data_IF_933085319429
#
_entry.id   IF_933085319429
#
_cell.length_a   1.000
_cell.length_b   1.000
_cell.length_c   1.000
_cell.angle_alpha   90.00
_cell.angle_beta   90.00
_cell.angle_gamma   90.00
#
_symmetry.space_group_name_H-M   'P 1'
#
loop_
_entity.id
_entity.type
_entity.pdbx_description
1 polymer ?
#
# COMPACT_ATOMS: atom_id res chain seq x y z
N UNK A 1 -13.24 -18.21 -11.33
CA UNK A 1 -14.18 -17.09 -11.14
C UNK A 1 -13.64 -16.00 -12.28
N UNK A 2 -14.54 -15.26 -12.06
CA UNK A 2 -14.47 -14.19 -13.11
C UNK A 2 -14.58 -12.43 -12.49
N UNK A 3 -13.21 -12.12 -12.12
CA UNK A 3 -12.99 -11.08 -11.25
C UNK A 3 -12.72 -10.14 -12.02
N UNK A 4 -13.22 -9.10 -11.61
CA UNK A 4 -12.77 -7.61 -12.02
C UNK A 4 -11.99 -6.33 -11.25
N UNK A 5 -11.03 -6.49 -11.40
CA UNK A 5 -9.88 -4.95 -10.28
C UNK A 5 -10.29 -4.13 -10.96
N UNK A 6 -11.10 -2.81 -10.20
CA UNK A 6 -11.42 -1.46 -10.79
C UNK A 6 -10.07 -0.68 -9.80
N UNK A 7 -9.57 -0.21 -10.78
CA UNK A 7 -8.38 1.28 -10.26
C UNK A 7 -9.01 2.51 -10.44
N UNK A 8 -8.45 3.32 -9.55
CA UNK A 8 -8.31 5.11 -10.00
C UNK A 8 -7.72 5.46 -11.17
N UNK A 9 -5.85 4.92 -11.29
CA UNK A 9 -5.16 5.63 -12.19
C UNK A 9 -3.70 4.25 -11.84
N UNK A 10 -3.35 4.67 -13.00
CA UNK A 10 -1.61 3.59 -13.25
C UNK A 10 -0.77 4.88 -12.46
N UNK A 11 -0.72 5.81 -12.24
CA UNK A 11 0.26 6.70 -10.83
C UNK A 11 1.12 5.43 -10.34
N UNK A 12 2.53 6.05 -9.79
CA UNK A 12 2.87 5.46 -8.80
C UNK A 12 2.50 6.07 -7.67
N UNK A 13 1.16 5.59 -6.89
CA UNK A 13 0.75 5.47 -5.82
C UNK A 13 0.70 3.94 -5.00
N UNK A 14 1.14 3.84 -3.59
CA UNK A 14 1.17 2.53 -2.62
C UNK A 14 -0.41 2.35 -3.58
N UNK A 15 -1.72 2.81 -3.49
CA UNK A 15 -2.62 1.85 -3.52
C UNK A 15 -2.43 0.96 -4.88
N UNK A 16 -2.45 1.90 -6.02
CA UNK A 16 -2.15 1.62 -7.28
C UNK A 16 -1.35 -0.01 -7.80
N UNK A 17 -0.09 0.47 -6.82
CA UNK A 17 1.28 -0.73 -6.88
C UNK A 17 0.42 -2.45 -6.27
N UNK A 18 -0.24 -1.44 -5.18
CA UNK A 18 -0.82 -3.12 -4.40
C UNK A 18 -1.68 -3.66 -5.36
N UNK A 19 -2.76 -3.14 -5.89
CA UNK A 19 -3.80 -3.21 -6.87
C UNK A 19 -3.42 -3.92 -8.06
N UNK A 20 -2.19 -3.77 -8.72
CA UNK A 20 -1.85 -4.00 -10.01
C UNK A 20 -0.90 -5.52 -9.33
N UNK A 21 -0.24 -5.68 -8.10
CA UNK A 21 0.61 -6.28 -7.62
C UNK A 21 -0.55 -7.74 -7.59
N UNK A 22 -2.02 -7.40 -7.14
CA UNK A 22 -2.74 -7.84 -6.79
C UNK A 22 -3.41 -9.10 -7.94
N UNK A 23 -3.51 -7.77 -9.12
CA UNK A 23 -4.32 -8.52 -10.32
C UNK A 23 -3.01 -9.14 -11.03
N UNK A 24 -1.62 -9.10 -11.02
CA UNK A 24 -0.92 -10.24 -11.44
C UNK A 24 -0.77 -11.46 -10.81
N UNK A 25 -0.91 -11.40 -9.83
CA UNK A 25 -0.80 -12.62 -8.89
C UNK A 25 -2.30 -13.46 -8.70
N UNK A 26 -3.25 -12.73 -9.00
CA UNK A 26 -4.01 -13.59 -9.45
C UNK A 26 -4.18 -13.86 -10.71
N UNK A 27 -4.05 -13.33 -12.03
CA UNK A 27 -3.73 -13.71 -13.46
C UNK A 27 -2.44 -15.08 -13.38
N UNK A 28 -1.49 -14.58 -12.40
CA UNK A 28 -0.47 -16.09 -12.68
C UNK A 28 -0.77 -16.87 -11.81
N UNK A 29 -1.86 -17.14 -11.20
CA UNK A 29 -2.21 -18.35 -10.27
C UNK A 29 -2.71 -19.42 -11.11
N UNK A 30 -3.95 -18.77 -12.76
CA UNK A 30 -4.03 -19.54 -13.22
C UNK A 30 -5.61 -20.07 -13.29
N UNK A 31 -6.03 -19.88 -11.83
CA UNK A 31 -7.19 -20.26 -11.13
C UNK A 31 -8.72 -19.34 -11.52
N UNK A 32 -8.07 -18.12 -11.92
CA UNK A 32 -9.13 -17.48 -11.65
C UNK A 32 -8.75 -16.88 -13.56
N UNK A 33 -10.09 -15.97 -14.14
CA UNK A 33 -10.46 -15.14 -15.63
C UNK A 33 -10.35 -13.91 -14.77
N UNK A 34 -8.55 -13.00 -15.02
CA UNK A 34 -8.76 -11.40 -14.26
C UNK A 34 -9.06 -11.16 -15.35
N UNK A 35 -10.14 -9.56 -14.56
CA UNK A 35 -10.07 -8.30 -15.51
C UNK A 35 -9.61 -7.32 -15.03
N UNK A 36 -9.23 -6.18 -15.69
CA UNK A 36 -8.99 -4.74 -15.51
C UNK A 36 -9.31 -4.02 -15.94
N UNK A 37 -9.76 -2.68 -15.01
CA UNK A 37 -10.43 -1.70 -15.47
C UNK A 37 -9.62 -0.40 -15.04
N UNK A 38 -9.86 1.01 -15.19
CA UNK A 38 -9.52 1.77 -14.74
C UNK A 38 -10.63 3.08 -15.06
N UNK A 39 -10.22 4.05 -14.25
CA UNK A 39 -11.06 5.60 -14.47
C UNK A 39 -9.84 6.15 -15.00
N UNK A 40 -8.74 6.31 -15.14
CA UNK A 40 -7.80 7.20 -15.87
C UNK A 40 -6.97 6.24 -16.82
N UNK A 41 -6.43 6.45 -18.00
CA UNK A 41 -6.08 6.31 -19.15
C UNK A 41 -4.13 6.16 -18.45
N UNK A 42 -3.60 6.97 -17.98
CA UNK A 42 -2.22 7.08 -17.85
C UNK A 42 -1.29 7.40 -16.75
N UNK A 43 -0.51 6.81 -16.68
CA UNK A 43 0.46 6.77 -15.34
C UNK A 43 1.52 5.72 -15.86
N UNK A 44 2.39 5.91 -15.16
CA UNK A 44 4.16 4.98 -15.53
C UNK A 44 3.76 3.67 -14.72
N UNK A 45 2.93 3.52 -14.30
CA UNK A 45 2.79 1.45 -13.81
C UNK A 45 2.23 0.46 -14.89
N UNK A 46 1.44 1.45 -16.10
CA UNK A 46 0.79 1.45 -17.00
C UNK A 46 1.47 -0.10 -17.34
N UNK A 47 2.55 0.11 -17.94
CA UNK A 47 3.86 -0.58 -18.60
C UNK A 47 4.32 -2.31 -17.66
N UNK A 48 3.98 -2.12 -16.34
CA UNK A 48 3.97 -2.81 -15.44
C UNK A 48 3.20 -3.99 -15.91
N UNK A 49 2.21 -3.90 -16.54
CA UNK A 49 1.18 -4.90 -16.78
C UNK A 49 0.72 -5.73 -18.36
N UNK A 50 2.12 -4.59 -18.62
CA UNK A 50 1.63 -5.19 -21.08
C UNK A 50 1.71 -6.91 -20.88
N UNK A 51 3.06 -6.93 -19.80
CA UNK A 51 3.41 -8.80 -19.91
C UNK A 51 2.20 -9.76 -19.98
N UNK A 52 1.48 -9.15 -18.96
CA UNK A 52 0.17 -10.01 -18.59
C UNK A 52 -1.05 -10.26 -19.19
N UNK A 53 -0.63 -9.76 -20.34
CA UNK A 53 -2.23 -10.16 -21.63
C UNK A 53 -3.69 -10.51 -20.96
N UNK A 54 -3.88 -9.15 -19.92
CA UNK A 54 -5.07 -9.33 -19.68
C UNK A 54 -6.08 -8.91 -20.89
N UNK A 55 -5.73 -8.81 -22.15
CA UNK A 55 -6.93 -8.44 -23.16
C UNK A 55 -6.51 -6.66 -23.21
N UNK A 56 -7.91 -6.21 -23.35
CA UNK A 56 -8.60 -5.03 -23.23
C UNK A 56 -8.80 -4.32 -21.82
N UNK A 57 -8.10 -3.18 -21.46
CA UNK A 57 -7.87 -2.55 -20.55
C UNK A 57 -9.34 -1.57 -20.76
N UNK A 58 -10.41 -1.49 -20.08
CA UNK A 58 -11.44 -0.48 -20.06
C UNK A 58 -10.98 1.06 -19.63
N UNK A 59 -11.00 1.75 -19.95
CA UNK A 59 -11.34 3.09 -19.20
C UNK A 59 -12.47 3.53 -19.08
N UNK A 60 -12.96 4.18 -17.90
CA UNK A 60 -13.92 5.18 -17.46
C UNK A 60 -14.22 6.38 -16.95
N UNK A 61 -13.50 7.21 -17.81
CA UNK A 61 -12.71 8.71 -17.31
C UNK A 61 -13.85 9.60 -16.28
N UNK A 62 -13.54 9.93 -15.54
CA UNK A 62 -14.84 10.66 -14.53
C UNK A 62 -13.23 11.82 -14.15
N UNK A 63 -14.11 13.07 -14.68
CA UNK A 63 -14.26 14.13 -14.09
C UNK A 63 -15.02 14.46 -12.76
N UNK A 64 -15.60 14.45 -12.68
CA UNK A 64 -17.18 14.74 -11.67
C UNK A 64 -18.08 13.34 -11.63
N UNK A 65 -18.48 13.07 -10.63
CA UNK A 65 -19.70 12.20 -9.93
C UNK A 65 -21.13 12.61 -10.56
N UNK A 66 -20.97 14.44 -11.00
CA UNK A 66 -22.22 14.88 -10.74
C UNK A 66 -22.53 15.12 -12.17
N UNK A 67 -22.28 14.51 -13.34
CA UNK A 67 -22.06 15.23 -15.07
C UNK A 67 -22.85 13.90 -15.53
N UNK A 68 -23.33 14.33 -16.45
CA UNK A 68 -24.22 13.65 -17.28
C UNK A 68 -23.06 12.39 -18.45
N UNK A 69 -21.72 13.10 -17.67
CA UNK A 69 -20.46 11.83 -17.96
C UNK A 69 -20.55 10.80 -17.10
N UNK A 70 -21.03 11.01 -16.37
CA UNK A 70 -21.13 10.11 -14.72
C UNK A 70 -21.63 9.01 -15.34
N UNK A 71 -22.74 9.77 -15.52
CA UNK A 71 -24.27 8.45 -15.82
C UNK A 71 -23.37 7.59 -16.90
N UNK A 72 -22.76 8.30 -17.97
CA UNK A 72 -22.56 7.91 -19.27
C UNK A 72 -21.66 6.67 -18.92
N UNK A 73 -20.56 6.95 -18.36
CA UNK A 73 -19.71 5.97 -17.69
C UNK A 73 -20.09 4.61 -16.62
N UNK A 74 -21.52 4.78 -15.84
CA UNK A 74 -21.71 4.05 -15.24
C UNK A 74 -22.45 2.76 -16.32
N UNK A 75 -23.49 3.62 -16.83
CA UNK A 75 -24.01 2.87 -17.64
C UNK A 75 -23.22 1.66 -18.91
N UNK A 76 -21.78 2.40 -19.24
CA UNK A 76 -20.96 1.25 -19.37
C UNK A 76 -20.16 0.15 -18.53
N UNK A 77 -19.88 0.63 -17.60
CA UNK A 77 -19.06 -0.52 -16.91
C UNK A 77 -20.24 -1.63 -16.19
N UNK A 78 -21.10 -1.24 -16.13
CA UNK A 78 -22.42 -2.26 -15.49
C UNK A 78 -22.95 -3.13 -17.12
N UNK A 79 -23.17 -2.44 -18.11
CA UNK A 79 -22.96 -3.05 -19.16
C UNK A 79 -21.62 -4.46 -19.21
N UNK A 80 -20.51 -3.53 -19.20
CA UNK A 80 -19.20 -4.31 -19.45
C UNK A 80 -19.24 -6.00 -18.38
N UNK A 81 -20.00 -5.47 -17.14
CA UNK A 81 -20.30 -5.96 -15.63
C UNK A 81 -20.95 -7.48 -16.33
N UNK A 82 -21.94 -6.87 -16.96
CA UNK A 82 -23.03 -8.01 -17.23
C UNK A 82 -22.57 -8.66 -18.60
N UNK A 83 -22.21 -8.12 -19.71
CA UNK A 83 -20.62 -9.23 -20.81
C UNK A 83 -20.53 -10.01 -20.42
N UNK A 84 -19.26 -9.77 -19.67
CA UNK A 84 -18.15 -9.92 -18.99
C UNK A 84 -18.46 -11.13 -17.94
N UNK A 85 -19.77 -11.19 -17.38
CA UNK A 85 -20.08 -11.94 -16.18
C UNK A 85 -19.39 -12.03 -15.12
N UNK A 86 -19.25 -10.95 -14.63
CA UNK A 86 -17.91 -10.65 -13.62
C UNK A 86 -19.09 -11.47 -12.42
N UNK A 87 -18.40 -11.98 -11.66
CA UNK A 87 -18.11 -12.81 -10.69
C UNK A 87 -18.53 -12.28 -9.01
N UNK A 88 -17.30 -11.14 -9.19
CA UNK A 88 -16.98 -10.33 -7.76
C UNK A 88 -16.13 -9.45 -9.14
N UNK A 89 -16.51 -7.83 -8.25
CA UNK A 89 -15.81 -7.10 -8.32
C UNK A 89 -15.23 -6.36 -6.94
N UNK A 90 -13.36 -5.68 -7.05
CA UNK A 90 -12.83 -5.49 -6.41
C UNK A 90 -12.15 -4.04 -6.33
N UNK A 91 -12.61 -3.25 -5.39
CA UNK A 91 -12.50 -1.74 -6.19
C UNK A 91 -11.48 -1.44 -4.77
N UNK A 92 -9.68 -0.52 -4.84
CA UNK A 92 -9.16 -0.77 -4.21
C UNK A 92 -9.02 1.41 -3.67
N UNK A 93 -9.48 1.73 -3.99
CA UNK A 93 -9.64 3.70 -3.46
C UNK A 93 -10.62 4.19 -3.31
N UNK A 94 -10.85 5.48 -2.73
CA UNK A 94 -12.27 6.32 -2.74
C UNK A 94 -13.15 6.39 -3.66
N UNK A 95 -12.35 6.52 -4.72
CA UNK A 95 -13.41 7.21 -6.23
C UNK A 95 -13.81 5.34 -6.83
N UNK A 96 -12.96 4.74 -6.97
CA UNK A 96 -13.47 3.45 -7.45
C UNK A 96 -14.32 2.80 -6.80
N UNK A 97 -14.01 2.94 -5.13
CA UNK A 97 -15.56 2.51 -4.10
C UNK A 97 -16.91 2.86 -4.80
N UNK A 98 -16.63 4.61 -4.60
CA UNK A 98 -18.35 5.02 -4.95
C UNK A 98 -18.78 4.49 -6.32
N UNK A 99 -18.28 4.56 -7.55
CA UNK A 99 -18.33 4.09 -9.13
C UNK A 99 -18.61 2.53 -8.84
N UNK A 100 -17.74 1.90 -8.47
CA UNK A 100 -17.84 0.57 -8.82
C UNK A 100 -18.55 -0.33 -7.58
N UNK A 101 -18.73 0.12 -6.58
CA UNK A 101 -19.86 -0.52 -5.47
C UNK A 101 -21.33 0.04 -6.33
N UNK A 102 -21.17 1.19 -6.97
CA UNK A 102 -22.66 1.69 -7.43
C UNK A 102 -23.31 0.73 -8.42
N UNK A 103 -22.10 0.65 -9.49
CA UNK A 103 -22.14 -0.54 -10.72
C UNK A 103 -22.27 -1.51 -10.62
N UNK A 104 -21.31 -2.30 -9.67
CA UNK A 104 -21.72 -3.84 -9.19
C UNK A 104 -23.13 -4.28 -8.89
N UNK A 105 -23.36 -3.23 -7.80
CA UNK A 105 -25.34 -3.12 -7.29
C UNK A 105 -26.25 -3.65 -8.55
N UNK A 106 -26.10 -2.95 -9.39
CA UNK A 106 -26.62 -2.20 -10.70
C UNK A 106 -26.56 -3.62 -11.24
N UNK A 107 -25.22 -3.63 -11.39
CA UNK A 107 -25.03 -5.02 -12.58
C UNK A 107 -25.79 -6.31 -12.06
N UNK A 108 -25.54 -6.25 -10.66
CA UNK A 108 -26.36 -7.21 -10.19
C UNK A 108 -24.83 -8.34 -9.81
N UNK A 109 -23.62 -7.87 -9.63
CA UNK A 109 -22.70 -8.74 -9.33
C UNK A 109 -22.73 -9.36 -7.89
N UNK A 110 -22.25 -11.04 -8.23
CA UNK A 110 -22.49 -11.52 -6.73
C UNK A 110 -21.61 -11.27 -5.35
N UNK A 111 -20.33 -11.16 -5.89
CA UNK A 111 -19.49 -10.63 -5.02
C UNK A 111 -18.82 -8.87 -5.33
N UNK A 112 -19.28 -8.30 -3.98
CA UNK A 112 -18.61 -6.53 -4.19
C UNK A 112 -17.37 -6.51 -3.00
N UNK A 113 -16.19 -6.09 -3.29
CA UNK A 113 -15.55 -5.90 -2.46
C UNK A 113 -15.07 -4.48 -2.51
N UNK A 114 -14.94 -3.57 -1.16
CA UNK A 114 -14.19 -2.37 -1.52
C UNK A 114 -12.98 -2.35 -0.89
N UNK A 115 -12.11 -1.81 -1.10
CA UNK A 115 -10.99 -1.48 -0.47
C UNK A 115 -11.11 -0.03 0.66
N UNK A 116 -10.23 -0.22 1.91
CA UNK A 116 -9.70 1.54 2.19
C UNK A 116 -8.15 0.64 2.79
N UNK A 117 -7.37 2.00 2.52
CA UNK A 117 -5.56 1.56 2.52
C UNK A 117 -5.40 2.46 3.51
N UNK A 118 -5.97 3.97 3.85
CA UNK A 118 -5.45 4.70 4.45
C UNK A 118 -6.17 5.28 5.80
N UNK A 119 -5.61 5.93 7.28
CA UNK A 119 -6.25 5.81 8.53
C UNK A 119 -6.78 7.36 8.47
N UNK A 120 -6.63 8.72 7.70
CA UNK A 120 -6.76 10.03 7.34
C UNK A 120 -7.08 10.47 6.32
N UNK A 121 -8.30 10.26 5.92
CA UNK A 121 -8.61 10.76 4.21
C UNK A 121 -8.64 12.13 4.51
N UNK A 122 -7.93 12.99 3.71
CA UNK A 122 -8.36 14.51 4.27
C UNK A 122 -9.67 14.70 3.46
N UNK A 123 -10.39 14.02 3.74
CA UNK A 123 -12.21 13.83 3.43
C UNK A 123 -12.75 14.72 4.14
N UNK A 124 -13.78 15.61 3.17
CA UNK A 124 -14.86 16.24 3.91
C UNK A 124 -15.74 15.56 4.58
N UNK A 125 -16.84 15.93 5.12
CA UNK A 125 -17.88 15.61 5.92
C UNK A 125 -18.70 15.07 4.82
N UNK A 126 -19.02 15.36 3.62
CA UNK A 126 -19.63 15.26 2.57
C UNK A 126 -19.26 13.97 2.03
N UNK A 127 -17.88 13.77 1.64
CA UNK A 127 -17.03 12.64 1.24
C UNK A 127 -17.09 11.90 2.18
N UNK A 128 -17.42 11.86 3.23
CA UNK A 128 -16.96 10.76 4.29
C UNK A 128 -18.93 9.96 4.45
N UNK A 129 -19.93 10.53 3.94
CA UNK A 129 -21.13 10.20 4.06
C UNK A 129 -21.43 9.56 2.65
N UNK A 130 -20.83 9.87 1.54
CA UNK A 130 -21.07 9.44 0.30
C UNK A 130 -20.31 7.75 0.14
N UNK A 131 -18.98 8.24 0.98
CA UNK A 131 -17.87 6.52 1.23
C UNK A 131 -18.68 5.90 1.76
N UNK A 132 -19.78 5.30 2.86
CA UNK A 132 -20.02 5.00 3.71
C UNK A 132 -21.13 4.44 3.20
N UNK A 133 -22.21 5.20 2.02
CA UNK A 133 -23.18 4.97 1.28
C UNK A 133 -22.51 3.65 0.23
N UNK A 134 -21.31 3.84 -0.32
CA UNK A 134 -20.79 3.10 -1.29
C UNK A 134 -20.52 1.65 -0.59
N UNK A 135 -19.65 1.94 0.97
CA UNK A 135 -19.57 0.81 1.57
C UNK A 135 -21.00 0.05 1.56
N UNK A 136 -21.93 0.77 2.15
CA UNK A 136 -23.14 -0.26 2.50
C UNK A 136 -23.35 -1.13 1.14
N UNK A 137 -22.91 -0.79 -0.23
CA UNK A 137 -23.04 -1.71 -1.28
C UNK A 137 -22.41 -2.73 -1.64
N UNK A 138 -21.08 -3.10 -0.85
CA UNK A 138 -20.19 -3.73 -0.97
C UNK A 138 -20.69 -5.11 -0.22
N UNK A 139 -20.56 -6.43 -0.24
CA UNK A 139 -20.30 -7.27 0.91
C UNK A 139 -18.95 -7.19 1.94
N UNK A 140 -17.76 -6.75 1.95
CA UNK A 140 -16.66 -6.91 2.44
C UNK A 140 -16.26 -5.72 1.96
N UNK A 141 -15.75 -5.48 3.39
CA UNK A 141 -14.28 -3.85 2.94
C UNK A 141 -13.42 -4.53 3.43
N UNK A 142 -12.44 -4.60 2.37
CA UNK A 142 -11.03 -4.84 2.86
C UNK A 142 -10.29 -3.73 3.24
N UNK A 143 -9.35 -3.68 4.51
CA UNK A 143 -8.60 -2.62 5.12
C UNK A 143 -7.12 -3.63 5.25
N UNK A 144 -6.20 -2.90 4.84
CA UNK A 144 -5.08 -3.23 4.49
C UNK A 144 -4.42 -3.20 6.06
N UNK A 145 -4.97 -3.07 7.32
CA UNK A 145 -4.12 -2.86 8.54
C UNK A 145 -5.21 -3.17 9.30
N UNK A 146 -5.31 -3.56 10.82
CA UNK A 146 -6.10 -3.62 11.45
C UNK A 146 -6.20 -2.24 12.09
N UNK A 147 -5.60 -1.16 12.49
CA UNK A 147 -5.76 0.20 12.28
C UNK A 147 -6.14 1.06 11.69
N UNK A 148 -6.26 0.45 9.89
CA UNK A 148 -7.58 1.33 9.43
C UNK A 148 -8.90 0.34 9.87
N UNK A 149 -8.60 -1.10 10.01
CA UNK A 149 -10.15 -1.28 10.14
C UNK A 149 -10.91 -1.08 11.65
N UNK A 150 -9.91 -0.66 12.48
CA UNK A 150 -10.50 0.19 13.64
C UNK A 150 -11.01 1.42 13.61
N UNK A 151 -10.46 2.35 12.44
CA UNK A 151 -10.94 3.30 11.97
C UNK A 151 -12.21 3.14 11.27
N UNK A 152 -12.39 2.43 10.67
CA UNK A 152 -13.40 1.76 10.05
C UNK A 152 -14.81 1.88 10.95
N UNK A 153 -14.46 0.98 12.02
CA UNK A 153 -15.27 0.73 13.24
C UNK A 153 -15.72 1.91 14.09
N UNK A 154 -14.97 2.80 14.04
CA UNK A 154 -15.06 4.39 14.95
C UNK A 154 -15.83 4.69 13.82
N UNK A 155 -15.51 4.92 12.73
CA UNK A 155 -16.86 5.55 11.62
C UNK A 155 -18.14 4.93 11.37
N UNK A 156 -18.34 3.89 12.33
CA UNK A 156 -20.08 3.10 12.52
C UNK A 156 -19.64 1.94 11.52
N UNK A 157 -18.93 1.60 10.88
CA UNK A 157 -19.21 0.31 9.87
C UNK A 157 -18.70 -1.03 10.97
N UNK A 158 -19.93 -2.06 11.16
CA UNK A 158 -19.64 -3.82 11.77
C UNK A 158 -18.64 -3.95 11.27
N UNK A 159 -17.90 -4.65 12.50
CA UNK A 159 -16.47 -5.65 12.28
C UNK A 159 -16.41 -6.61 11.41
N UNK A 160 -17.96 -7.73 11.33
CA UNK A 160 -17.62 -8.79 10.52
C UNK A 160 -17.75 -7.64 9.36
N UNK A 161 -18.03 -7.06 8.99
CA UNK A 161 -18.09 -6.30 7.32
C UNK A 161 -16.87 -5.68 6.81
N UNK A 162 -15.56 -5.91 7.98
CA UNK A 162 -14.14 -5.71 7.71
C UNK A 162 -13.18 -7.18 7.74
N UNK A 163 -12.48 -7.08 6.61
CA UNK A 163 -11.73 -8.25 6.21
C UNK A 163 -10.27 -7.31 6.35
N UNK A 164 -9.46 -7.72 7.26
CA UNK A 164 -7.60 -6.92 6.99
C UNK A 164 -6.80 -7.83 6.19
N UNK A 165 -6.66 -7.55 5.36
CA UNK A 165 -5.66 -8.28 4.58
C UNK A 165 -4.45 -6.81 3.94
N UNK A 166 -3.19 -7.24 4.90
CA UNK A 166 -1.88 -6.35 4.25
C UNK A 166 -1.39 -6.43 3.12
N UNK A 167 -1.09 -4.94 3.16
CA UNK A 167 -0.29 -5.15 1.81
C UNK A 167 0.96 -6.40 1.58
N UNK A 168 1.37 -7.18 0.16
CA UNK A 168 2.45 -7.77 -0.11
C UNK A 168 3.36 -7.29 -0.76
N UNK A 169 4.92 -7.92 -0.54
CA UNK A 169 5.65 -7.33 -1.02
C UNK A 169 6.04 -8.69 -1.91
N UNK A 170 6.59 -8.00 -3.57
CA UNK A 170 7.71 -8.94 -4.08
C UNK A 170 9.08 -8.45 -3.95
N UNK A 171 9.50 -9.99 -3.15
CA UNK A 171 10.53 -10.00 -2.18
C UNK A 171 12.10 -9.34 -3.73
N UNK A 172 11.95 -10.09 -5.03
CA UNK A 172 12.67 -9.93 -5.44
C UNK A 172 13.21 -8.34 -6.18
N UNK A 173 11.85 -7.31 -5.99
CA UNK A 173 12.42 -5.79 -6.16
C UNK A 173 13.25 -5.54 -4.79
N UNK A 174 13.43 -5.75 -3.84
CA UNK A 174 14.41 -5.33 -3.30
C UNK A 174 15.58 -5.91 -2.80
N UNK A 175 16.41 -7.28 -3.62
CA UNK A 175 17.10 -7.75 -3.84
C UNK A 175 17.81 -6.91 -4.36
N UNK A 176 19.04 -6.27 -4.25
CA UNK A 176 20.01 -5.70 -5.12
C UNK A 176 20.74 -6.95 -5.67
N UNK A 177 21.07 -6.51 -6.80
CA UNK A 177 21.89 -6.91 -8.19
C UNK A 177 23.16 -7.92 -7.69
N UNK A 178 23.52 -8.60 -7.28
CA UNK A 178 25.20 -9.65 -6.91
C UNK A 178 25.97 -8.51 -7.57
N UNK A 179 26.15 -8.07 -8.58
CA UNK A 179 27.51 -7.53 -8.97
C UNK A 179 27.53 -5.62 -9.19
N UNK A 180 26.52 -5.95 -8.42
CA UNK A 180 26.47 -3.83 -8.07
C UNK A 180 27.45 -3.65 -6.99
N UNK A 181 28.70 -3.20 -6.94
CA UNK A 181 29.75 -2.62 -5.87
C UNK A 181 28.88 -1.56 -5.10
N UNK A 182 29.10 -1.56 -3.84
CA UNK A 182 28.29 -0.35 -2.81
C UNK A 182 29.23 1.28 -2.81
N UNK A 183 29.79 0.76 -3.50
CA UNK A 183 31.16 2.46 -4.72
C UNK A 183 30.54 2.11 -5.68
N UNK A 184 30.05 1.76 -6.43
CA UNK A 184 29.69 1.96 -7.68
C UNK A 184 27.82 2.64 -7.43
N UNK A 185 27.06 2.34 -6.48
CA UNK A 185 26.10 2.00 -6.17
C UNK A 185 26.07 3.69 -5.65
N UNK A 186 26.87 4.07 -4.74
CA UNK A 186 27.18 5.48 -4.26
C UNK A 186 27.76 6.36 -5.26
N UNK A 187 28.40 6.23 -5.90
CA UNK A 187 28.95 6.65 -7.17
C UNK A 187 27.79 7.67 -7.84
N UNK A 188 27.05 6.60 -8.59
CA UNK A 188 25.50 6.35 -9.29
C UNK A 188 24.48 7.78 -8.32
N UNK A 189 24.48 7.53 -7.02
CA UNK A 189 24.00 8.12 -6.03
C UNK A 189 24.41 9.64 -6.33
N UNK A 190 25.57 10.21 -6.49
CA UNK A 190 26.08 11.29 -6.28
C UNK A 190 26.43 11.56 -5.10
N UNK A 191 27.16 10.49 -4.07
CA UNK A 191 27.84 10.44 -2.85
C UNK A 191 29.49 10.35 -3.25
N UNK A 192 30.01 11.03 -2.84
CA UNK A 192 31.52 11.05 -3.13
C UNK A 192 32.50 10.29 -1.88
N UNK A 193 31.83 9.94 -0.72
CA UNK A 193 32.61 9.38 0.38
C UNK A 193 32.14 8.05 0.90
N UNK A 194 32.70 7.10 -0.08
CA UNK A 194 31.61 6.06 0.33
C UNK A 194 32.15 5.16 1.89
N UNK A 195 33.05 5.53 2.82
CA UNK A 195 33.17 5.52 4.12
C UNK A 195 31.91 5.56 5.05
N UNK A 196 30.87 6.86 4.34
CA UNK A 196 29.94 7.26 5.40
C UNK A 196 28.86 6.21 5.64
N UNK A 197 28.15 6.54 6.87
CA UNK A 197 27.32 6.00 7.00
C UNK A 197 25.89 6.26 6.79
N UNK A 198 24.99 5.47 6.41
CA UNK A 198 23.80 6.23 5.72
C UNK A 198 22.96 6.16 6.10
N UNK A 199 21.86 6.96 6.42
CA UNK A 199 20.20 6.86 7.17
C UNK A 199 19.46 7.28 5.83
N UNK A 200 18.46 6.16 5.45
CA UNK A 200 17.36 6.30 4.17
C UNK A 200 16.47 6.62 4.75
N UNK A 201 15.58 7.32 3.77
CA UNK A 201 14.29 7.31 3.63
C UNK A 201 13.82 7.37 2.49
N UNK A 202 12.73 6.88 1.87
CA UNK A 202 12.13 6.55 0.56
C UNK A 202 10.11 6.68 0.88
N UNK A 203 10.31 7.84 0.04
CA UNK A 203 8.76 8.28 0.80
C UNK A 203 8.81 9.41 -0.66
N UNK A 204 7.28 9.76 -1.07
CA UNK A 204 7.35 11.01 -1.93
C UNK A 204 7.01 12.26 -0.99
N UNK A 205 7.54 13.57 -2.05
CA UNK A 205 7.81 15.05 -1.38
C UNK A 205 6.32 15.49 -1.57
N UNK A 206 5.30 15.52 -1.74
CA UNK A 206 4.27 15.84 -2.32
C UNK A 206 3.02 16.64 -1.58
N UNK A 207 3.04 15.87 -0.47
CA UNK A 207 2.64 16.17 0.58
C UNK A 207 3.20 16.16 1.85
N UNK A 208 2.40 16.80 2.97
CA UNK A 208 3.28 17.06 4.28
C UNK A 208 3.03 15.81 5.36
N UNK A 209 2.25 14.65 5.13
CA UNK A 209 1.91 13.69 5.34
C UNK A 209 3.19 12.50 5.68
N UNK A 210 4.50 12.43 5.14
CA UNK A 210 5.45 11.87 5.28
C UNK A 210 6.63 12.39 6.48
N UNK A 211 5.91 13.79 6.42
CA UNK A 211 6.73 14.83 7.69
C UNK A 211 8.36 15.00 7.70
N UNK A 212 9.08 15.02 6.19
CA UNK A 212 10.54 15.18 6.34
C UNK A 212 10.57 15.86 7.24
N UNK A 213 10.02 17.25 7.28
CA UNK A 213 10.57 18.30 8.62
C UNK A 213 11.23 17.26 9.64
N UNK A 214 10.61 16.59 10.37
CA UNK A 214 10.46 15.83 11.72
C UNK A 214 11.80 14.90 11.21
N UNK A 215 12.32 14.36 9.87
CA UNK A 215 13.20 13.48 10.07
C UNK A 215 14.46 14.43 9.62
N UNK A 216 14.31 15.88 9.09
CA UNK A 216 15.53 16.60 9.34
C UNK A 216 16.10 16.66 10.66
N UNK A 217 15.09 17.00 11.29
CA UNK A 217 15.46 17.45 12.52
C UNK A 217 16.13 16.67 13.37
N UNK A 218 15.42 15.46 13.56
CA UNK A 218 16.52 14.17 13.58
C UNK A 218 17.36 13.72 12.87
N UNK A 219 17.44 13.98 11.99
CA UNK A 219 18.86 14.09 11.10
C UNK A 219 20.04 14.95 11.70
N UNK A 220 19.68 16.39 11.85
CA UNK A 220 20.64 17.44 12.68
C UNK A 220 20.85 16.99 14.19
N UNK A 221 20.27 16.54 14.78
CA UNK A 221 20.84 15.63 15.95
C UNK A 221 21.69 14.42 15.95
N UNK A 222 21.23 13.72 14.85
CA UNK A 222 22.58 12.34 14.49
C UNK A 222 23.39 13.02 13.78
N UNK A 223 23.86 14.05 13.31
CA UNK A 223 24.99 14.69 12.61
C UNK A 223 25.59 15.32 13.57
N UNK A 224 25.11 15.67 14.64
CA UNK A 224 25.42 16.38 15.92
C UNK A 224 26.66 15.41 17.11
N UNK A 225 26.25 14.01 16.98
CA UNK A 225 26.77 12.95 17.52
C UNK A 225 27.77 12.12 16.46
N UNK A 226 27.41 12.19 15.54
CA UNK A 226 27.51 11.54 14.44
C UNK A 226 28.08 11.78 13.06
N UNK A 227 29.24 12.51 12.86
CA UNK A 227 29.65 13.35 11.80
C UNK A 227 29.84 12.57 10.31
N UNK A 228 30.07 11.56 10.64
CA UNK A 228 30.22 10.49 9.65
C UNK A 228 29.28 9.67 9.19
N UNK A 229 27.58 10.27 9.16
CA UNK A 229 26.27 9.89 8.74
C UNK A 229 26.54 10.67 7.34
N UNK A 230 25.64 10.58 6.62
CA UNK A 230 25.11 10.83 5.27
C UNK A 230 23.11 10.40 5.32
N UNK A 231 22.61 11.55 5.20
CA UNK A 231 21.03 11.22 4.86
C UNK A 231 21.00 11.28 3.27
N UNK A 232 20.41 10.17 2.82
CA UNK A 232 19.36 9.99 1.27
C UNK A 232 18.16 9.42 1.68
N UNK A 233 17.96 10.49 0.80
CA UNK A 233 15.88 11.16 0.71
C UNK A 233 15.98 10.88 -0.71
N UNK A 234 15.50 9.51 -0.64
CA UNK A 234 14.71 9.08 -2.17
C UNK A 234 12.95 9.53 -2.35
N UNK A 235 12.88 10.32 -3.39
CA UNK A 235 11.44 10.80 -3.78
C UNK A 235 11.22 12.40 -4.13
N UNK A 236 10.07 12.51 -4.92
CA UNK A 236 10.29 13.93 -5.78
C UNK A 236 8.78 14.38 -5.05
N UNK A 237 8.48 15.61 -5.74
CA UNK A 237 7.45 15.79 -4.76
C UNK A 237 7.68 17.68 -5.01
N UNK A 238 6.56 18.41 -4.78
CA UNK A 238 6.93 19.87 -4.40
C UNK A 238 7.31 20.21 -3.50
N UNK A 239 7.21 19.78 -2.26
CA UNK A 239 8.19 19.77 -0.92
C UNK A 239 9.81 20.11 -1.14
N UNK A 240 10.37 19.55 -2.52
CA UNK A 240 11.33 19.27 -2.42
C UNK A 240 12.40 20.52 -2.11
N UNK A 241 12.26 21.73 -2.73
CA UNK A 241 12.83 22.85 -2.51
C UNK A 241 12.96 23.24 -0.90
N UNK A 242 11.86 22.99 -0.80
CA UNK A 242 11.44 23.77 0.71
C UNK A 242 12.58 22.55 1.86
N UNK A 243 12.38 21.52 1.44
CA UNK A 243 13.05 20.89 2.47
C UNK A 243 14.53 20.85 2.36
N UNK A 244 14.93 21.55 1.03
CA UNK A 244 16.78 21.71 0.84
C UNK A 244 16.90 22.88 1.19
N UNK A 245 16.08 24.40 1.38
CA UNK A 245 16.38 24.89 2.36
C UNK A 245 16.13 25.32 3.94
N UNK A 246 15.38 23.75 4.40
CA UNK A 246 14.94 23.12 5.67
C UNK A 246 17.03 22.88 6.27
N UNK A 247 16.80 21.98 5.54
CA UNK A 247 18.47 21.55 5.49
C UNK A 247 19.08 22.38 5.69
N UNK A 248 19.48 23.39 4.85
CA UNK A 248 20.02 24.43 4.93
C UNK A 248 19.91 25.26 6.07
N UNK A 249 18.98 25.46 6.63
CA UNK A 249 18.69 25.91 8.26
C UNK A 249 19.16 25.00 9.02
N UNK A 250 19.49 23.99 9.03
CA UNK A 250 19.89 23.17 10.17
C UNK A 250 21.32 22.54 10.16
N UNK A 251 21.56 23.37 9.17
CA UNK A 251 23.32 23.16 8.63
C UNK A 251 23.69 21.76 8.51
N UNK A 252 22.54 20.89 7.73
CA UNK A 252 22.93 19.72 7.25
C UNK A 252 22.89 19.53 6.19
N UNK A 253 23.12 20.41 4.90
CA UNK A 253 23.20 20.20 3.65
C UNK A 253 24.08 19.35 2.83
N UNK A 254 25.41 19.62 3.06
CA UNK A 254 26.93 18.75 3.03
C UNK A 254 26.28 17.36 3.12
N UNK A 255 25.67 16.71 4.09
CA UNK A 255 25.69 15.75 4.39
C UNK A 255 24.03 15.12 3.92
N UNK A 256 23.53 15.82 3.46
CA UNK A 256 22.15 15.32 3.29
C UNK A 256 21.61 15.31 1.40
N UNK A 257 21.29 14.04 0.92
CA UNK A 257 21.35 13.75 -0.40
C UNK A 257 19.72 13.69 -0.78
N UNK A 258 19.02 14.74 -1.25
CA UNK A 258 18.01 14.37 -2.60
C UNK A 258 18.21 14.00 -3.58
N UNK A 259 18.05 12.51 -3.74
CA UNK A 259 18.00 11.40 -4.74
C UNK A 259 16.71 11.82 -6.10
N UNK A 260 15.98 12.73 -5.47
CA UNK A 260 14.43 12.28 -6.59
C UNK A 260 14.25 10.96 -6.70
N UNK A 261 13.56 10.75 -7.71
CA UNK A 261 12.65 9.95 -8.22
C UNK A 261 13.95 8.93 -8.05
N UNK A 262 13.80 7.74 -7.09
CA UNK A 262 14.93 5.86 -7.04
C UNK A 262 13.84 5.48 -7.96
N UNK A 263 14.73 4.81 -9.54
CA UNK A 263 14.14 3.74 -10.44
C UNK A 263 14.59 2.18 -9.56
N UNK A 264 16.06 2.35 -8.73
CA UNK A 264 16.45 1.06 -8.18
C UNK A 264 16.67 1.13 -6.67
N UNK A 265 14.86 1.19 -5.86
CA UNK A 265 15.26 1.27 -4.41
C UNK A 265 16.13 0.09 -3.79
N UNK A 266 15.98 -1.12 -4.29
CA UNK A 266 16.72 -2.16 -4.24
C UNK A 266 18.43 -1.43 -3.93
N UNK A 267 19.11 -1.04 -4.80
CA UNK A 267 20.48 -0.92 -4.47
C UNK A 267 20.77 0.55 -3.81
N UNK A 268 19.88 1.59 -3.94
CA UNK A 268 19.80 2.08 -2.28
C UNK A 268 19.81 1.45 -1.49
N UNK A 269 18.86 0.56 -1.00
CA UNK A 269 18.66 0.26 0.20
C UNK A 269 19.98 -0.76 0.61
N UNK A 270 20.54 -1.67 -0.20
CA UNK A 270 21.39 -1.93 -0.21
C UNK A 270 22.79 -1.29 0.38
N UNK A 271 22.73 -0.03 0.10
CA UNK A 271 24.39 0.70 0.66
C UNK A 271 23.54 1.60 2.23
N UNK A 272 22.11 1.54 2.33
CA UNK A 272 21.76 1.94 3.63
C UNK A 272 22.15 1.22 5.01
N UNK A 273 22.31 1.82 5.89
CA UNK A 273 22.68 1.35 7.75
C UNK A 273 21.39 1.30 8.67
N UNK A 274 20.48 2.46 8.33
CA UNK A 274 19.28 2.33 8.91
C UNK A 274 18.53 3.06 7.49
N UNK A 275 16.74 2.51 8.39
CA UNK A 275 16.04 2.72 7.19
C UNK A 275 14.83 3.81 7.91
N UNK A 276 14.28 5.26 7.76
CA UNK A 276 13.28 5.55 8.09
C UNK A 276 12.25 6.18 7.54
N UNK A 277 11.05 6.06 8.74
CA UNK A 277 9.75 6.27 8.12
C UNK A 277 8.98 7.30 8.88
N UNK A 278 8.73 8.87 8.70
CA UNK A 278 8.70 9.96 9.81
C UNK A 278 6.98 10.30 9.62
N UNK A 279 6.09 9.81 8.90
CA UNK A 279 4.93 9.98 8.67
C UNK A 279 4.29 10.08 10.09
N UNK A 280 2.97 11.27 9.32
CA UNK A 280 1.88 11.60 10.72
C UNK A 280 0.66 10.59 10.09
N UNK A 281 0.58 9.75 9.32
CA UNK A 281 -0.53 9.19 9.06
C UNK A 281 0.12 7.87 7.78
N UNK A 282 -0.67 6.62 7.61
CA UNK A 282 -0.47 5.42 7.14
C UNK A 282 -1.39 4.94 7.44
N UNK A 283 -1.78 3.81 5.98
CA UNK A 283 -2.73 2.74 6.34
C UNK A 283 -1.66 1.55 6.68
N UNK A 284 -0.93 1.29 5.92
CA UNK A 284 0.30 0.01 5.44
C UNK A 284 1.17 0.47 4.69
N UNK A 285 2.35 0.51 5.71
CA UNK A 285 3.48 1.44 4.73
C UNK A 285 4.14 0.03 3.71
N UNK A 286 4.18 0.38 2.69
CA UNK A 286 4.96 -0.61 1.48
C UNK A 286 6.84 0.18 1.95
N UNK A 287 7.08 1.12 1.69
CA UNK A 287 8.31 1.71 2.27
C UNK A 287 9.19 0.78 3.47
N UNK A 288 8.27 0.19 4.92
CA UNK A 288 8.60 -0.40 5.69
C UNK A 288 8.80 -1.89 5.49
N UNK A 289 7.98 -2.24 4.90
CA UNK A 289 8.28 -3.54 4.17
C UNK A 289 9.33 -3.54 3.33
N UNK A 290 9.45 -2.73 2.08
CA UNK A 290 11.01 -2.76 1.62
C UNK A 290 11.90 -2.45 2.28
N UNK A 291 11.81 -1.91 2.98
CA UNK A 291 13.10 -1.75 3.97
C UNK A 291 13.67 -3.37 5.03
N UNK A 292 12.47 -3.67 5.62
CA UNK A 292 12.94 -5.19 6.31
C UNK A 292 13.36 -5.85 5.19
N UNK A 293 12.73 -5.68 4.32
CA UNK A 293 12.56 -7.30 3.16
C UNK A 293 14.80 -6.65 2.66
N UNK A 294 14.89 -6.00 2.63
CA UNK A 294 16.19 -5.39 2.24
C UNK A 294 17.25 -5.88 3.41
N UNK A 295 16.32 -6.30 4.64
CA UNK A 295 17.43 -6.74 5.89
C UNK A 295 18.21 -5.75 6.27
N UNK A 296 17.51 -4.69 6.38
CA UNK A 296 17.64 -2.69 7.30
C UNK A 296 16.88 -2.35 7.98
N UNK A 297 17.44 -2.38 9.51
CA UNK A 297 17.04 -2.13 10.54
C UNK A 297 15.77 -0.45 10.28
N UNK A 298 14.40 -0.93 10.86
CA UNK A 298 13.82 0.26 10.73
C UNK A 298 13.33 1.17 11.41
N UNK A 299 13.28 2.70 11.90
CA UNK A 299 12.89 3.47 12.72
C UNK A 299 11.73 4.40 11.93
N UNK A 300 10.55 3.90 12.76
CA UNK A 300 9.58 4.62 12.23
C UNK A 300 8.39 4.71 13.18
N UNK A 301 7.62 6.32 12.32
CA UNK A 301 6.81 6.69 13.35
C UNK A 301 5.66 5.75 13.53
N UNK A 302 5.03 5.56 14.79
CA UNK A 302 4.06 5.03 15.45
C UNK A 302 2.55 5.19 14.90
N UNK A 303 2.53 4.83 13.26
CA UNK A 303 1.00 5.65 12.57
C UNK A 303 0.87 4.50 11.79
N UNK A 304 -0.78 4.49 11.73
CA UNK A 304 -1.46 3.44 10.67
C UNK A 304 -0.66 2.11 10.99
N UNK A 305 -0.35 0.99 10.54
CA UNK A 305 0.24 -0.64 10.45
C UNK A 305 1.32 -0.44 10.99
N UNK A 306 2.17 0.27 11.33
CA UNK A 306 3.41 0.23 11.98
C UNK A 306 3.93 -0.90 12.91
N UNK A 307 3.15 -0.68 13.77
CA UNK A 307 3.39 -2.00 14.99
C UNK A 307 2.76 -3.07 14.75
N UNK A 308 2.00 -3.42 13.43
CA UNK A 308 2.00 -4.48 13.21
C UNK A 308 2.94 -5.23 12.19
N UNK A 309 3.98 -4.48 11.43
CA UNK A 309 5.02 -5.35 10.62
C UNK A 309 6.39 -5.04 11.81
N UNK A 310 6.12 -4.22 12.35
CA UNK A 310 7.50 -3.68 13.05
C UNK A 310 7.50 -4.22 14.79
N UNK A 311 8.12 -5.24 14.75
CA UNK A 311 8.37 -5.77 16.66
C UNK A 311 9.02 -4.99 17.30
N UNK A 312 8.42 -4.19 17.99
CA UNK A 312 9.74 -2.89 18.80
C UNK A 312 11.64 -3.82 19.67
N UNK A 313 11.98 -3.56 19.00
CA UNK A 313 13.45 -3.99 19.69
C UNK A 313 13.86 -5.26 18.86
N UNK A 314 13.18 -5.94 18.35
CA UNK A 314 13.21 -6.89 17.27
C UNK A 314 13.63 -6.74 15.76
N UNK A 315 12.92 -6.27 14.93
CA UNK A 315 12.40 -6.01 13.63
C UNK A 315 12.59 -4.66 13.47
N UNK A 316 12.71 -3.62 14.52
CA UNK A 316 12.88 -2.34 14.62
C UNK A 316 12.39 -1.22 15.52
N UNK A 317 12.03 0.07 15.00
CA UNK A 317 11.46 0.85 16.20
C UNK A 317 10.34 1.75 15.80
N UNK A 318 9.43 1.68 16.68
CA UNK A 318 8.78 2.63 16.35
C UNK A 318 8.60 3.77 17.67
N UNK A 319 8.43 5.01 16.70
CA UNK A 319 8.48 6.31 17.74
C UNK A 319 6.94 7.30 17.76
N UNK A 320 6.52 7.83 18.37
CA UNK A 320 5.76 8.71 18.62
C UNK A 320 5.97 10.00 17.04
N UNK A 321 4.37 10.02 16.42
CA UNK A 321 4.53 11.31 15.53
C UNK A 321 5.29 12.04 16.00
N UNK A 322 5.67 13.55 15.49
CA UNK A 322 6.52 14.55 15.80
C UNK A 322 7.41 14.29 16.84
N UNK A 323 7.77 12.85 17.54
CA UNK A 323 9.04 13.10 18.30
C UNK A 323 10.20 12.64 17.75
N UNK A 324 11.25 13.72 17.06
CA UNK A 324 12.38 13.92 16.27
C UNK A 324 13.40 13.56 17.59
N UNK A 325 13.41 14.08 18.72
CA UNK A 325 14.37 13.54 19.41
C UNK A 325 14.37 12.10 20.00
N UNK A 326 13.36 11.01 20.15
CA UNK A 326 13.21 10.18 20.02
C UNK A 326 13.73 9.02 19.03
N UNK A 327 13.53 10.05 17.40
CA UNK A 327 13.62 9.08 16.71
C UNK A 327 15.61 9.17 16.27
N UNK A 328 16.03 10.49 16.45
CA UNK A 328 17.29 10.43 16.43
C UNK A 328 18.10 9.80 17.59
N UNK A 329 17.53 9.37 18.69
CA UNK A 329 17.87 8.52 19.54
C UNK A 329 18.34 7.26 19.46
N UNK A 330 17.33 6.58 18.81
CA UNK A 330 17.09 5.11 17.99
C UNK A 330 17.73 5.50 16.98
N UNK A 331 18.25 5.74 16.04
CA UNK A 331 18.93 6.00 14.81
C UNK A 331 20.20 5.94 15.53
N UNK A 332 20.52 6.57 16.42
CA UNK A 332 22.40 6.44 16.88
C UNK A 332 22.59 5.39 17.54
N UNK A 333 21.32 4.69 18.58
CA UNK A 333 21.85 3.44 18.95
C UNK A 333 21.89 2.40 17.89
N UNK A 334 21.27 2.35 16.82
CA UNK A 334 21.65 1.61 15.57
C UNK A 334 23.07 1.67 15.25
N UNK A 335 23.53 2.45 15.04
CA UNK A 335 24.01 2.92 14.18
C UNK A 335 25.55 2.78 15.33
N UNK A 336 25.63 3.13 16.33
CA UNK A 336 26.46 2.58 17.48
C UNK A 336 26.72 1.28 17.92
N UNK A 337 25.40 0.25 17.35
CA UNK A 337 25.59 -1.12 17.29
C UNK A 337 25.23 -1.52 16.02
N UNK A 338 26.26 -1.77 15.06
CA UNK A 338 25.64 -2.93 13.68
C UNK A 338 25.39 -3.91 14.11
N UNK A 339 25.78 -4.95 14.73
CA UNK A 339 25.65 -6.04 14.89
C UNK A 339 24.33 -6.20 15.27
N UNK A 340 23.79 -5.59 15.99
CA UNK A 340 22.41 -5.30 16.86
C UNK A 340 21.78 -4.89 15.61
N UNK A 341 21.88 -3.70 15.07
CA UNK A 341 21.39 -3.51 13.61
C UNK A 341 21.12 -4.67 12.32
N UNK A 342 22.40 -5.84 12.14
CA UNK A 342 22.01 -6.73 11.28
C UNK A 342 21.06 -7.26 11.96
N UNK A 343 21.33 -8.01 13.02
CA UNK A 343 20.48 -9.35 13.61
C UNK A 343 19.32 -8.54 13.33
N UNK A 344 18.57 -7.48 13.88
CA UNK A 344 17.68 -6.72 13.78
C UNK A 344 16.85 -6.63 12.02
N UNK A 345 17.32 -5.98 10.91
CA UNK A 345 17.23 -6.38 9.57
C UNK A 345 16.85 -7.28 8.93
N UNK A 346 17.72 -8.78 9.67
CA UNK A 346 18.06 -9.93 9.37
C UNK A 346 16.36 -10.76 9.77
N UNK A 347 15.91 -10.68 10.82
CA UNK A 347 14.73 -10.74 11.70
C UNK A 347 13.77 -10.13 11.15
N UNK A 348 13.75 -8.62 10.56
CA UNK A 348 12.45 -8.01 9.94
C UNK A 348 12.39 -8.42 8.90
N UNK A 349 13.71 -8.78 7.86
CA UNK A 349 13.47 -9.72 6.58
C UNK A 349 12.59 -10.71 6.42
N UNK A 350 12.97 -11.58 7.34
CA UNK A 350 11.65 -12.88 7.87
C UNK A 350 10.61 -12.61 8.15
N UNK A 351 10.25 -11.57 8.91
CA UNK A 351 8.98 -11.21 9.12
C UNK A 351 8.11 -10.96 8.16
N UNK A 352 8.70 -9.82 6.93
CA UNK A 352 8.13 -9.94 5.39
C UNK A 352 7.80 -11.12 4.69
N UNK A 353 9.38 -11.77 4.59
CA UNK A 353 8.93 -13.31 3.75
C UNK A 353 7.24 -14.20 4.38
N UNK A 354 7.61 -13.93 5.59
CA UNK A 354 6.83 -15.30 6.29
C UNK A 354 5.09 -14.45 5.99
N UNK A 355 5.02 -13.35 6.62
CA UNK A 355 3.85 -12.48 6.69
C UNK A 355 3.52 -11.34 5.98
N UNK A 356 4.48 -10.86 5.02
CA UNK A 356 3.93 -9.80 4.32
C UNK A 356 4.56 -10.02 2.83
N UNK A 357 5.22 -11.12 1.88
CA UNK A 357 5.09 -11.49 0.94
C UNK A 357 3.82 -11.52 -0.40
N UNK A 358 4.13 -11.41 -1.46
CA UNK A 358 3.11 -11.46 -2.85
C UNK A 358 2.60 -12.74 -2.25
N UNK A 359 3.01 -13.58 -2.12
CA UNK A 359 2.41 -15.09 -1.76
C UNK A 359 1.50 -15.23 -0.87
N UNK A 360 1.60 -14.29 0.36
CA UNK A 360 0.82 -14.07 1.67
C UNK A 360 -0.74 -13.18 1.39
N UNK A 361 -0.32 -12.02 0.18
CA UNK A 361 -1.39 -10.93 -0.33
C UNK A 361 -2.03 -12.29 -1.07
N UNK A 362 -1.79 -13.03 -1.97
CA UNK A 362 -2.60 -13.94 -2.95
C UNK A 362 -3.19 -14.77 -2.05
N UNK A 363 -2.87 -15.62 -1.00
CA UNK A 363 -3.71 -16.35 -0.15
C UNK A 363 -4.65 -16.34 0.63
N UNK A 364 -4.13 -14.83 1.40
CA UNK A 364 -4.71 -13.77 1.88
C UNK A 364 -6.24 -13.86 1.63
N UNK A 365 -6.78 -13.21 -0.50
CA UNK A 365 -7.46 -12.37 -0.88
C UNK A 365 -7.89 -13.95 -1.51
N UNK A 366 -7.50 -14.74 -2.15
CA UNK A 366 -7.92 -16.01 -2.60
C UNK A 366 -9.03 -16.16 -1.73
N UNK A 367 -8.63 -16.49 -0.28
CA UNK A 367 -9.59 -17.30 1.13
C UNK A 367 -10.71 -16.62 1.04
N UNK A 368 -10.40 -14.96 0.70
CA UNK A 368 -11.05 -14.25 1.05
C UNK A 368 -12.42 -14.06 -0.27
N UNK A 369 -11.83 -14.33 -1.20
CA UNK A 369 -13.13 -14.61 -2.43
C UNK A 369 -13.92 -15.95 -2.40
N UNK A 370 -13.09 -17.01 -2.10
CA UNK A 370 -14.18 -18.04 -1.79
C UNK A 370 -14.64 -18.27 -1.04
N UNK A 371 -14.70 -17.81 0.20
CA UNK A 371 -15.44 -17.62 1.61
C UNK A 371 -16.66 -16.90 1.32
N UNK A 372 -16.86 -15.67 0.94
CA UNK A 372 -17.42 -14.72 -0.54
C UNK A 372 -18.70 -15.35 -0.95
N UNK A 373 -17.93 -16.08 -1.76
CA UNK A 373 -18.70 -16.76 -2.76
C UNK A 373 -19.47 -17.93 -2.08
N UNK A 374 -18.88 -18.57 -1.53
CA UNK A 374 -19.58 -19.92 -1.03
C UNK A 374 -20.87 -19.47 -0.34
N UNK A 375 -20.80 -18.50 0.68
CA UNK A 375 -21.74 -17.65 1.40
C UNK A 375 -22.76 -17.38 0.82
N UNK A 376 -22.87 -17.02 -0.71
CA UNK A 376 -23.67 -16.44 -1.49
C UNK A 376 -24.25 -17.64 -2.29
N UNK A 377 -23.77 -18.67 -2.61
CA UNK A 377 -24.40 -19.55 -3.52
C UNK A 377 -25.08 -20.52 -2.99
N UNK A 378 -24.86 -20.71 -1.42
CA UNK A 378 -25.55 -20.68 -0.15
C UNK A 378 -27.10 -20.21 0.04
N UNK A 379 -26.75 -19.04 0.02
CA UNK A 379 -28.29 -18.17 0.17
C UNK A 379 -29.06 -17.96 -0.73
N UNK A 380 -28.40 -18.58 -2.22
CA UNK A 380 -29.14 -18.48 -3.26
C UNK A 380 -29.87 -19.79 -3.81
N UNK A 381 -29.41 -20.87 -2.82
CA UNK A 381 -29.95 -21.87 -2.57
C UNK A 381 -31.67 -21.96 -2.10
N UNK A 382 -32.39 -21.77 -2.62
CA UNK A 382 -33.69 -21.96 -2.17
C UNK A 382 -33.79 -23.59 -1.26
N UNK A 383 -34.60 -23.30 -0.04
CA UNK A 383 -34.81 -24.57 1.06
C UNK A 383 -35.27 -25.36 0.29
N UNK A 384 -34.82 -26.80 0.71
CA UNK A 384 -35.63 -27.87 -0.20
C UNK A 384 -36.97 -27.59 0.62
N UNK A 385 -37.47 -28.22 -0.50
CA UNK A 385 -39.61 -28.33 -1.10
C UNK A 385 -39.76 -29.16 0.35
N UNK A 386 -40.07 -28.33 1.62
CA UNK A 386 -41.02 -29.40 2.42
C UNK A 386 -41.73 -30.87 1.94
N UNK A 387 -41.34 -31.74 1.95
CA UNK A 387 -42.27 -32.79 1.53
C UNK A 387 -43.49 -32.60 1.67
N UNK A 388 -43.96 -33.09 0.54
CA UNK A 388 -45.56 -33.01 0.21
C UNK A 388 -46.21 -33.95 1.68
N UNK A 389 -47.22 -33.65 2.74
CA UNK A 389 -47.41 -34.84 3.37
C UNK A 389 -48.59 -35.47 2.64
N UNK A 390 -48.32 -36.73 2.52
CA UNK A 390 -49.03 -37.77 2.14
C UNK A 390 -50.72 -37.94 2.64
N UNK A 391 -51.46 -37.04 2.63
CA UNK A 391 -52.48 -37.11 3.41
C UNK A 391 -53.05 -38.79 3.43
N UNK A 392 -53.39 -39.12 4.47
CA UNK A 392 -53.93 -40.83 5.32
C UNK A 392 -55.31 -40.34 5.47
N UNK A 393 -56.19 -40.86 4.53
CA UNK A 393 -57.62 -40.81 3.95
C UNK A 393 -57.42 -41.53 5.16
N UNK A 394 -58.78 -41.79 6.38
CA UNK A 394 -59.67 -42.34 6.82
C UNK A 394 -60.86 -42.17 6.81
#
# INVERSE_FOLDING_TARGET
>A
MRILQLIDSFDQGGTERQALELTRLLHLSGKHEVFLASLEADGVLRGSIADLKLGEVPIYPLKSFYDLNAMKQLRRIVHHLRESRIDLLHTHDFYTNIFGMTAGLLAGVKVRIASRRETNGMRTGGQRRVQRLAYSFAHQVVANSESVKQKLIEEGMKAERITVVHNGLNLERVVAPKNVSRDETLRTLGVTDPSRRFVTIVANMRHDVKDYPMFLRAARRVSATSPDVSFLLAGEGELQESLKQLARQLEIEASTFFLGRSENVAELLSVSDVCVLSSRAEGFSNSILEYMAAGRPVVATDVGGAKEAIVEGETGYTVPSGNDELMAERIISLLCDPAKARLMGEQGRRVVEEKFSSEALLLNTEALYERLLSVRQLAGASPPSRPRAYGVEL
#
